data_IF_821355925990
#
_entry.id   IF_821355925990
#
_cell.length_a   1.000
_cell.length_b   1.000
_cell.length_c   1.000
_cell.angle_alpha   90.00
_cell.angle_beta   90.00
_cell.angle_gamma   90.00
#
_symmetry.space_group_name_H-M   'P 1'
#
loop_
_entity.id
_entity.type
_entity.pdbx_description
1 polymer ?
#
# COMPACT_ATOMS: atom_id res chain seq x y z
N UNK A 1 14.59 -18.64 -24.26
CA UNK A 1 15.33 -17.26 -23.41
C UNK A 1 14.29 -16.49 -22.35
N UNK A 2 13.22 -16.30 -22.15
CA UNK A 2 12.40 -15.85 -21.18
C UNK A 2 12.18 -16.76 -20.06
N UNK A 3 12.54 -18.02 -19.71
CA UNK A 3 12.49 -18.89 -18.51
C UNK A 3 13.67 -18.24 -17.86
N UNK A 4 14.93 -18.35 -18.38
CA UNK A 4 16.30 -17.72 -17.96
C UNK A 4 15.96 -16.85 -17.17
N UNK A 5 15.37 -15.66 -17.48
CA UNK A 5 15.19 -14.18 -17.20
C UNK A 5 14.51 -14.21 -16.12
N UNK A 6 13.45 -15.20 -16.08
CA UNK A 6 12.23 -15.18 -14.90
C UNK A 6 13.36 -15.92 -13.57
N UNK A 7 14.08 -16.72 -13.69
CA UNK A 7 14.69 -17.52 -12.46
C UNK A 7 15.57 -16.45 -12.39
N UNK A 8 16.57 -15.73 -13.06
CA UNK A 8 17.14 -14.70 -12.65
C UNK A 8 16.93 -13.55 -11.69
N UNK A 9 15.23 -12.75 -12.10
CA UNK A 9 14.70 -12.15 -11.33
C UNK A 9 14.42 -12.91 -9.74
N UNK A 10 13.83 -14.00 -10.04
CA UNK A 10 13.52 -14.76 -8.86
C UNK A 10 14.34 -14.35 -7.86
N UNK A 11 15.63 -15.09 -7.97
CA UNK A 11 17.19 -14.72 -6.97
C UNK A 11 17.36 -13.39 -6.47
N UNK A 12 17.40 -12.83 -7.62
CA UNK A 12 17.46 -10.86 -7.40
C UNK A 12 16.48 -10.63 -6.60
N UNK A 13 14.97 -11.07 -6.34
CA UNK A 13 13.86 -10.57 -5.46
C UNK A 13 14.54 -11.43 -4.13
N UNK A 14 14.79 -12.42 -4.27
CA UNK A 14 15.52 -13.28 -3.27
C UNK A 14 16.36 -12.09 -2.01
N UNK A 15 17.70 -12.31 -2.82
CA UNK A 15 18.71 -11.19 -2.36
C UNK A 15 18.23 -9.76 -2.05
N UNK A 16 17.07 -9.22 -2.55
CA UNK A 16 16.62 -8.20 -2.17
C UNK A 16 15.78 -7.79 -1.11
N UNK A 17 15.13 -8.93 -0.80
CA UNK A 17 14.09 -9.24 0.22
C UNK A 17 14.93 -9.40 1.46
N UNK A 18 15.96 -10.13 1.25
CA UNK A 18 16.91 -10.40 2.55
C UNK A 18 17.76 -8.89 2.45
N UNK A 19 17.91 -8.36 1.55
CA UNK A 19 18.49 -7.18 1.96
C UNK A 19 18.06 -6.26 2.70
N UNK A 20 16.68 -6.11 2.49
CA UNK A 20 15.54 -5.34 2.81
C UNK A 20 15.44 -5.70 4.19
N UNK A 21 15.71 -7.23 4.37
CA UNK A 21 15.37 -7.51 5.79
C UNK A 21 16.20 -7.19 7.10
N UNK A 22 17.60 -7.41 6.42
CA UNK A 22 18.83 -6.85 7.32
C UNK A 22 18.98 -6.07 7.27
N UNK A 23 18.90 -4.83 6.70
CA UNK A 23 19.32 -3.41 6.73
C UNK A 23 18.13 -2.78 6.86
N UNK A 24 16.98 -2.99 6.73
CA UNK A 24 15.47 -2.64 6.78
C UNK A 24 14.71 -2.55 8.33
N UNK A 25 14.81 -3.75 8.56
CA UNK A 25 14.51 -4.25 10.00
C UNK A 25 14.79 -3.41 11.12
N UNK A 26 15.94 -2.84 11.07
CA UNK A 26 16.13 -1.88 12.21
C UNK A 26 16.30 -0.29 11.69
N UNK A 27 15.54 -0.01 10.31
CA UNK A 27 15.43 1.38 9.92
C UNK A 27 13.85 1.24 10.00
N UNK A 28 13.15 0.57 10.20
CA UNK A 28 11.17 0.41 10.20
C UNK A 28 11.08 0.47 11.19
N UNK A 29 11.46 -0.14 12.64
CA UNK A 29 11.37 -0.01 13.71
C UNK A 29 11.50 1.31 14.43
N UNK A 30 12.51 1.89 13.82
CA UNK A 30 13.06 3.66 13.85
C UNK A 30 11.88 4.56 13.68
N UNK A 31 11.22 4.97 14.88
CA UNK A 31 9.65 6.18 14.68
C UNK A 31 10.75 7.77 14.35
N UNK A 32 11.61 7.85 14.59
CA UNK A 32 12.59 9.24 14.82
C UNK A 32 12.74 9.91 12.93
N UNK A 33 12.98 8.06 12.18
CA UNK A 33 12.90 8.71 10.90
C UNK A 33 11.82 8.99 9.86
N UNK A 34 11.92 10.07 9.29
CA UNK A 34 10.49 10.58 8.77
C UNK A 34 10.43 9.93 7.29
N UNK A 35 9.03 9.39 6.64
CA UNK A 35 8.80 8.06 5.94
C UNK A 35 9.46 8.47 4.33
N UNK A 36 9.94 9.69 4.06
CA UNK A 36 10.24 10.04 2.88
C UNK A 36 11.87 9.66 2.95
N UNK A 37 12.50 9.83 3.91
CA UNK A 37 13.65 8.96 3.92
C UNK A 37 13.86 7.72 3.62
N UNK A 38 12.96 6.43 4.69
CA UNK A 38 12.57 5.14 4.29
C UNK A 38 12.49 4.97 3.45
N UNK A 39 11.90 5.98 2.29
CA UNK A 39 11.44 5.74 1.20
C UNK A 39 12.42 5.87 -0.23
N UNK A 40 13.21 6.99 0.42
CA UNK A 40 14.86 7.19 -0.74
C UNK A 40 15.37 5.95 -0.18
N UNK A 41 15.57 5.53 0.82
CA UNK A 41 16.51 4.09 0.88
C UNK A 41 16.05 3.69 0.59
N UNK A 42 14.88 2.67 0.33
CA UNK A 42 14.01 1.98 -0.78
C UNK A 42 14.59 1.84 -1.71
N UNK A 43 13.96 3.15 -2.43
CA UNK A 43 14.68 3.60 -4.05
C UNK A 43 16.07 3.05 -4.55
N UNK A 44 16.67 3.55 -3.46
CA UNK A 44 17.94 3.38 -3.56
C UNK A 44 18.39 1.88 -3.68
N UNK A 45 18.19 1.23 -2.97
CA UNK A 45 18.45 -0.42 -2.74
C UNK A 45 17.99 -1.02 -3.76
N UNK A 46 16.64 -0.84 -4.37
CA UNK A 46 15.74 -1.38 -5.19
C UNK A 46 16.02 -0.80 -6.74
N UNK A 47 16.49 0.41 -7.22
CA UNK A 47 17.11 0.92 -7.72
C UNK A 47 18.55 0.03 -8.35
N UNK A 48 19.54 -0.48 -7.19
CA UNK A 48 20.64 -0.54 -7.75
C UNK A 48 20.79 -2.30 -7.74
N UNK A 49 19.67 -3.18 -7.05
CA UNK A 49 19.69 -4.48 -7.07
C UNK A 49 18.51 -4.89 -8.43
N UNK A 50 17.13 -4.22 -8.36
CA UNK A 50 16.44 -4.75 -9.39
C UNK A 50 16.38 -4.18 -10.61
N UNK A 51 16.72 -2.73 -10.80
CA UNK A 51 16.71 -2.07 -11.96
C UNK A 51 17.84 -2.07 -12.62
N UNK A 52 19.06 -2.68 -12.33
CA UNK A 52 20.19 -3.08 -12.85
C UNK A 52 20.05 -2.94 -14.84
N UNK A 53 19.94 -2.25 -15.53
CA UNK A 53 20.19 -2.25 -16.79
C UNK A 53 18.83 -1.75 -17.15
N UNK A 54 17.92 -1.15 -16.27
CA UNK A 54 16.36 -1.05 -16.62
C UNK A 54 16.62 -0.10 -18.02
N UNK A 55 17.51 0.22 -18.65
CA UNK A 55 17.42 1.07 -19.75
C UNK A 55 17.10 0.28 -21.09
N UNK A 56 17.63 -0.71 -20.65
CA UNK A 56 17.51 -1.76 -21.73
C UNK A 56 16.48 -2.83 -21.72
N UNK A 57 15.99 -2.74 -20.66
CA UNK A 57 14.67 -3.81 -20.40
C UNK A 57 13.39 -2.97 -19.58
N UNK A 58 13.67 -1.65 -19.80
CA UNK A 58 12.14 -1.16 -18.60
C UNK A 58 11.07 -0.85 -19.53
N UNK A 59 11.10 -1.46 -20.53
CA UNK A 59 9.81 -1.36 -21.90
C UNK A 59 8.64 -2.63 -21.08
N UNK A 60 9.51 -3.16 -20.22
CA UNK A 60 8.35 -4.50 -20.04
C UNK A 60 8.27 -4.76 -18.78
N UNK A 61 6.97 -4.74 -18.09
CA UNK A 61 6.47 -5.11 -16.88
C UNK A 61 6.61 -6.06 -16.36
N UNK A 62 7.33 -6.25 -15.38
CA UNK A 62 8.06 -7.62 -14.31
C UNK A 62 7.17 -8.08 -12.87
N UNK A 63 6.30 -8.72 -13.01
CA UNK A 63 5.42 -9.10 -11.48
C UNK A 63 6.49 -9.30 -10.12
N UNK A 64 7.34 -9.69 -10.46
CA UNK A 64 8.40 -10.20 -9.53
C UNK A 64 9.10 -8.95 -9.14
N UNK A 65 9.02 -8.26 -9.71
CA UNK A 65 9.59 -6.36 -9.54
C UNK A 65 8.93 -5.72 -8.61
N UNK A 66 7.22 -5.91 -9.04
CA UNK A 66 6.03 -5.42 -8.43
C UNK A 66 6.11 -6.01 -6.84
N UNK A 67 6.09 -6.94 -7.08
CA UNK A 67 6.17 -8.25 -5.64
C UNK A 67 6.68 -7.58 -5.00
N UNK A 68 8.10 -6.69 -4.82
CA UNK A 68 9.18 -6.03 -4.06
C UNK A 68 8.62 -4.93 -3.53
N UNK A 69 7.72 -4.40 -4.51
CA UNK A 69 7.32 -3.03 -4.29
C UNK A 69 6.15 -3.26 -2.54
N UNK A 70 5.39 -3.58 -3.13
CA UNK A 70 4.08 -4.61 -2.42
C UNK A 70 4.89 -5.15 -1.17
N UNK A 71 5.87 -6.19 -1.69
CA UNK A 71 5.98 -6.47 -0.17
C UNK A 71 6.97 -5.03 1.00
N UNK A 72 7.22 -4.10 -0.03
CA UNK A 72 7.81 -2.73 1.25
C UNK A 72 6.65 -2.34 1.62
N UNK A 73 5.66 -2.01 1.18
CA UNK A 73 4.69 -1.14 1.32
C UNK A 73 4.06 -1.94 2.61
N UNK A 74 3.67 -3.41 2.46
CA UNK A 74 3.22 -4.05 3.60
C UNK A 74 3.77 -4.19 4.72
N UNK A 75 5.37 -4.37 4.45
CA UNK A 75 6.17 -4.25 5.78
C UNK A 75 6.21 -2.92 6.77
N UNK A 76 6.34 -1.64 5.48
CA UNK A 76 6.02 -0.02 5.71
C UNK A 76 5.13 -0.04 6.65
N UNK A 77 3.80 -0.40 6.57
CA UNK A 77 3.21 -0.06 7.00
C UNK A 77 2.04 -1.06 8.20
N UNK A 78 2.97 -2.15 8.36
CA UNK A 78 2.32 -3.47 9.20
C UNK A 78 1.23 -4.33 8.78
N UNK A 79 0.84 -4.31 7.15
CA UNK A 79 -0.08 -4.53 6.46
C UNK A 79 -0.67 -6.14 6.73
N UNK A 80 -1.72 -6.53 6.15
CA UNK A 80 -1.72 -8.24 6.53
C UNK A 80 -1.26 -8.52 5.05
N UNK A 81 -1.16 -9.76 5.04
CA UNK A 81 -0.15 -10.72 4.02
C UNK A 81 -1.37 -10.52 2.94
N UNK A 82 -2.87 -10.42 3.13
CA UNK A 82 -4.02 -10.58 2.40
C UNK A 82 -4.58 -9.66 1.96
N UNK A 83 -3.98 -8.20 2.16
CA UNK A 83 -4.69 -6.76 1.95
C UNK A 83 -4.60 -7.13 0.16
N UNK A 84 -5.57 -6.28 -0.49
CA UNK A 84 -5.38 -6.43 -1.70
C UNK A 84 -4.45 -5.26 -2.34
N UNK A 85 -4.34 -5.65 -3.63
CA UNK A 85 -3.27 -4.63 -4.58
C UNK A 85 -3.80 -3.35 -4.33
N UNK A 86 -4.85 -3.02 -4.96
CA UNK A 86 -5.71 -1.94 -4.98
C UNK A 86 -5.60 -0.67 -3.88
N UNK A 87 -5.85 -1.17 -2.90
CA UNK A 87 -5.85 -0.32 -1.47
C UNK A 87 -4.45 -0.26 -1.15
N UNK A 88 -3.44 -1.34 -1.66
CA UNK A 88 -1.91 -1.31 -1.42
C UNK A 88 -1.61 0.32 -2.06
N UNK A 89 -1.73 0.01 -3.11
CA UNK A 89 -1.24 1.72 -4.43
C UNK A 89 -2.25 2.72 -4.09
N UNK A 90 -3.62 2.91 -3.94
CA UNK A 90 -4.23 3.74 -3.90
C UNK A 90 -4.33 4.59 -1.94
N UNK A 91 -4.20 3.81 -0.97
CA UNK A 91 -4.19 4.34 0.23
C UNK A 91 -2.52 4.84 0.26
N UNK A 92 -1.40 4.51 0.02
CA UNK A 92 -0.16 4.57 -0.52
C UNK A 92 0.58 5.24 -1.41
N UNK A 93 -0.28 6.18 -2.13
CA UNK A 93 0.08 6.64 -3.45
C UNK A 93 1.56 6.36 -4.11
N UNK A 94 2.04 5.05 -4.16
CA UNK A 94 2.45 4.24 -4.57
C UNK A 94 2.71 3.85 -5.57
N UNK A 95 3.63 4.29 -6.91
CA UNK A 95 3.44 3.73 -8.51
C UNK A 95 3.88 2.17 -8.62
N UNK A 96 3.62 1.75 -9.65
CA UNK A 96 4.33 0.46 -10.13
C UNK A 96 6.11 1.05 -10.54
N UNK A 97 7.23 0.22 -9.77
CA UNK A 97 8.70 0.11 -10.17
C UNK A 97 8.27 0.72 -11.67
N UNK A 98 8.04 -0.50 -12.60
CA UNK A 98 7.26 0.09 -14.17
C UNK A 98 7.54 1.70 -14.32
N UNK A 99 6.96 2.36 -13.74
CA UNK A 99 7.07 3.67 -14.60
C UNK A 99 8.45 4.29 -14.45
N UNK A 100 9.36 4.12 -13.26
CA UNK A 100 10.68 4.46 -13.03
C UNK A 100 11.41 3.78 -14.11
N UNK A 101 11.32 2.62 -14.40
CA UNK A 101 11.98 1.32 -15.59
C UNK A 101 11.65 2.24 -17.05
N UNK A 102 10.04 2.54 -17.10
CA UNK A 102 9.45 3.05 -18.36
C UNK A 102 10.48 4.59 -18.71
N UNK A 103 10.14 5.28 -18.02
CA UNK A 103 11.19 6.94 -17.99
C UNK A 103 12.73 6.51 -18.37
N UNK A 104 13.39 5.41 -17.32
CA UNK A 104 14.85 5.35 -17.99
C UNK A 104 15.22 4.58 -18.91
N UNK A 105 14.29 3.84 -19.48
CA UNK A 105 14.24 3.14 -21.10
C UNK A 105 13.61 4.25 -22.27
N UNK A 106 12.67 4.83 -21.83
CA UNK A 106 12.61 6.06 -22.70
C UNK A 106 13.32 6.98 -23.19
N UNK A 107 14.00 7.39 -22.15
CA UNK A 107 15.42 8.35 -21.84
C UNK A 107 16.65 7.87 -22.78
N UNK A 108 16.89 6.91 -22.72
CA UNK A 108 17.90 5.81 -23.33
C UNK A 108 17.55 6.03 -24.71
N UNK A 109 16.59 5.43 -25.26
CA UNK A 109 16.45 5.37 -26.85
C UNK A 109 16.34 6.80 -27.14
N UNK A 110 15.53 8.23 -26.63
CA UNK A 110 15.78 9.50 -26.89
C UNK A 110 17.22 9.52 -27.16
N UNK A 111 18.45 9.01 -25.84
CA UNK A 111 19.45 9.84 -25.85
C UNK A 111 20.38 9.04 -27.11
N UNK A 112 19.76 7.63 -27.27
CA UNK A 112 20.28 7.09 -28.33
C UNK A 112 20.02 7.46 -30.02
N UNK A 113 18.81 7.94 -29.88
CA UNK A 113 18.51 8.13 -31.70
C UNK A 113 19.06 10.00 -32.18
N UNK A 114 19.51 10.00 -30.45
CA UNK A 114 20.46 11.75 -31.09
C UNK A 114 21.43 11.90 -31.42
N UNK A 115 22.39 10.66 -31.34
CA UNK A 115 23.64 10.30 -31.50
C UNK A 115 23.80 10.59 -32.96
N UNK A 116 25.40 11.24 -33.23
CA UNK A 116 25.85 11.37 -34.56
C UNK A 116 25.14 10.09 -35.61
N UNK A 117 25.43 10.63 -36.56
CA UNK A 117 24.94 9.33 -37.85
C UNK A 117 26.34 8.60 -38.12
N UNK A 118 26.33 7.13 -37.83
CA UNK A 118 27.31 6.02 -37.92
C UNK A 118 28.13 5.37 -36.84
N UNK A 119 27.04 6.16 -35.61
CA UNK A 119 26.90 5.32 -34.22
C UNK A 119 26.19 4.33 -34.20
N UNK A 120 26.54 3.03 -33.89
CA UNK A 120 26.61 1.51 -33.91
C UNK A 120 24.65 1.71 -33.10
N UNK A 121 24.94 2.28 -32.38
CA UNK A 121 23.71 2.05 -31.28
C UNK A 121 22.17 2.78 -31.72
N UNK A 122 22.84 4.10 -32.85
CA UNK A 122 21.81 4.38 -33.23
C UNK A 122 20.98 3.87 -34.40
N UNK A 123 22.37 2.97 -35.34
CA UNK A 123 22.03 2.26 -36.34
C UNK A 123 20.97 1.34 -36.12
N UNK A 124 21.65 0.46 -34.98
CA UNK A 124 20.67 -0.87 -34.71
C UNK A 124 19.42 -0.54 -33.90
N UNK A 125 19.09 1.00 -33.56
CA UNK A 125 17.82 1.07 -32.37
C UNK A 125 17.12 1.66 -33.76
N UNK A 126 17.03 2.31 -35.36
CA UNK A 126 16.70 2.80 -36.34
C UNK A 126 16.04 1.07 -36.93
N UNK A 127 16.85 0.24 -36.80
CA UNK A 127 16.69 -0.96 -37.16
C UNK A 127 15.72 -1.94 -36.70
N UNK A 128 15.84 -1.19 -35.68
CA UNK A 128 14.78 -1.86 -35.00
C UNK A 128 13.17 -1.26 -35.09
N UNK A 129 12.75 -0.01 -35.07
CA UNK A 129 12.28 0.54 -35.25
C UNK A 129 11.52 0.19 -36.81
N UNK A 130 12.33 0.35 -37.91
CA UNK A 130 11.71 -0.16 -39.21
C UNK A 130 11.44 -1.22 -39.37
N UNK A 131 12.15 -2.22 -38.76
CA UNK A 131 11.23 -3.53 -38.80
C UNK A 131 10.39 -3.89 -37.50
N UNK A 132 9.80 -3.48 -36.89
CA UNK A 132 8.57 -3.24 -35.18
C UNK A 132 9.34 -4.00 -34.66
N UNK A 133 10.58 -5.03 -34.02
CA UNK A 133 10.87 -6.06 -33.73
C UNK A 133 10.82 -4.97 -31.81
N UNK A 134 11.12 -6.40 -31.23
CA UNK A 134 11.79 -6.19 -29.85
C UNK A 134 10.97 -4.93 -29.43
N UNK A 135 11.66 -3.75 -28.42
CA UNK A 135 11.26 -3.01 -27.77
C UNK A 135 10.52 -2.32 -28.57
N UNK A 136 10.24 -1.67 -29.34
CA UNK A 136 9.28 -0.92 -30.42
C UNK A 136 8.09 -1.61 -30.76
N UNK A 137 8.19 -3.07 -30.82
CA UNK A 137 6.57 -3.93 -30.72
C UNK A 137 6.04 -3.61 -29.21
N UNK A 138 6.72 -3.81 -28.72
CA UNK A 138 6.01 -3.71 -26.16
C UNK A 138 5.47 -1.80 -26.92
N UNK A 139 6.32 -1.32 -27.20
CA UNK A 139 6.03 0.15 -26.85
C UNK A 139 5.04 0.97 -28.21
N UNK A 140 4.87 0.10 -29.01
CA UNK A 140 3.40 0.57 -30.00
C UNK A 140 2.20 0.12 -29.13
N UNK A 141 2.32 -1.06 -28.35
CA UNK A 141 1.12 -1.63 -27.84
C UNK A 141 1.13 -0.73 -26.57
N UNK A 142 2.21 -0.63 -25.91
CA UNK A 142 1.67 0.59 -24.73
C UNK A 142 1.76 1.57 -25.19
N UNK A 143 1.69 2.38 -25.93
CA UNK A 143 1.39 3.83 -26.27
C UNK A 143 0.09 3.92 -27.21
N UNK A 144 -0.13 2.49 -28.16
CA UNK A 144 -1.40 2.33 -28.31
C UNK A 144 -2.57 1.94 -26.99
N UNK A 145 -2.00 1.31 -25.78
CA UNK A 145 -3.02 1.12 -24.82
C UNK A 145 -3.10 3.17 -24.11
N UNK A 146 -2.13 3.76 -24.11
CA UNK A 146 -2.26 4.71 -23.79
C UNK A 146 -2.95 5.97 -24.29
N UNK A 147 -3.19 5.94 -25.63
CA UNK A 147 -3.71 6.46 -26.75
C UNK A 147 -3.07 7.36 -27.34
N UNK A 148 -1.40 7.68 -26.94
CA UNK A 148 -0.36 8.18 -27.13
C UNK A 148 0.01 7.88 -28.76
N UNK A 149 0.36 9.04 -29.20
CA UNK A 149 1.05 8.94 -30.61
C UNK A 149 2.54 8.64 -29.91
N UNK A 150 3.44 7.73 -30.88
CA UNK A 150 4.89 6.74 -30.87
C UNK A 150 6.08 7.83 -31.26
N UNK A 151 6.46 8.81 -30.73
CA UNK A 151 7.54 9.50 -31.35
C UNK A 151 8.47 9.84 -30.46
N UNK A 152 9.56 8.45 -30.50
CA UNK A 152 10.59 8.90 -29.65
C UNK A 152 11.51 10.05 -29.22
N UNK A 153 11.43 11.12 -30.73
CA UNK A 153 12.37 12.54 -30.39
C UNK A 153 11.41 13.76 -29.82
N UNK A 154 9.98 13.87 -30.12
CA UNK A 154 9.13 14.48 -30.11
C UNK A 154 8.25 14.45 -28.52
N UNK A 155 8.51 12.86 -28.32
CA UNK A 155 7.44 12.81 -26.84
C UNK A 155 8.25 13.23 -25.42
N UNK A 156 8.07 13.48 -24.74
CA UNK A 156 8.38 14.04 -23.13
C UNK A 156 8.06 12.51 -22.50
N UNK A 157 8.98 11.82 -21.94
CA UNK A 157 8.92 10.12 -21.08
C UNK A 157 8.16 10.84 -19.78
N UNK A 158 8.35 11.77 -19.77
CA UNK A 158 7.66 12.30 -18.68
C UNK A 158 5.21 12.37 -18.68
N UNK A 159 5.06 12.98 -19.72
CA UNK A 159 4.13 12.44 -20.10
C UNK A 159 3.64 10.95 -20.07
N UNK A 160 4.56 10.52 -21.21
CA UNK A 160 3.98 8.90 -20.99
C UNK A 160 3.82 7.79 -19.86
N UNK A 161 4.69 8.59 -18.82
CA UNK A 161 4.87 7.97 -17.39
C UNK A 161 3.40 8.92 -16.56
N UNK A 162 2.91 10.02 -17.04
CA UNK A 162 1.79 10.41 -16.04
C UNK A 162 0.57 9.59 -17.00
N UNK A 163 0.70 9.33 -18.04
CA UNK A 163 -0.40 9.17 -18.67
C UNK A 163 -0.56 7.62 -17.98
N UNK A 164 0.40 6.65 -18.11
CA UNK A 164 0.23 5.25 -17.64
C UNK A 164 -0.12 5.52 -16.31
N UNK A 165 0.40 6.25 -15.21
CA UNK A 165 -0.31 6.66 -13.79
C UNK A 165 -1.73 6.59 -13.78
N UNK A 166 -1.97 7.56 -14.25
CA UNK A 166 -3.37 8.21 -14.70
C UNK A 166 -3.78 6.72 -14.84
N UNK A 167 -4.13 6.18 -16.13
CA UNK A 167 -4.98 4.68 -16.17
C UNK A 167 -4.06 3.55 -15.20
N UNK A 168 -3.32 3.30 -14.80
CA UNK A 168 -3.10 2.57 -13.88
C UNK A 168 -4.07 2.90 -12.31
N UNK A 169 -3.90 4.21 -12.40
CA UNK A 169 -4.68 4.53 -10.85
C UNK A 169 -6.54 4.06 -11.17
N UNK A 170 -6.83 4.65 -12.43
CA UNK A 170 -8.00 4.40 -12.95
C UNK A 170 -8.28 2.59 -12.76
N UNK A 171 -7.45 1.55 -13.42
CA UNK A 171 -7.72 0.34 -12.98
C UNK A 171 -8.08 -0.17 -11.50
N UNK A 172 -6.89 0.70 -10.82
CA UNK A 172 -6.70 0.06 -9.03
C UNK A 172 -8.04 0.70 -8.71
N UNK A 173 -8.71 2.04 -9.12
CA UNK A 173 -9.65 2.24 -8.48
C UNK A 173 -11.13 1.36 -9.08
N UNK A 174 -11.50 0.92 -10.24
CA UNK A 174 -12.50 0.16 -10.61
C UNK A 174 -12.27 -0.96 -9.96
N UNK A 175 -11.01 -1.62 -9.55
CA UNK A 175 -10.95 -3.27 -8.84
C UNK A 175 -11.17 -3.02 -7.88
N UNK A 176 -11.37 -1.63 -6.71
CA UNK A 176 -12.33 -1.10 -5.43
C UNK A 176 -13.67 -1.30 -5.61
N UNK A 177 -14.40 -0.86 -6.85
CA UNK A 177 -15.59 -0.41 -6.74
C UNK A 177 -16.13 -1.99 -7.19
N UNK A 178 -15.18 -2.93 -7.87
CA UNK A 178 -15.96 -4.51 -7.28
C UNK A 178 -15.82 -4.92 -6.69
N UNK A 179 -15.57 -4.61 -5.53
CA UNK A 179 -14.62 -5.69 -4.23
C UNK A 179 -15.96 -5.66 -3.37
N UNK A 180 -16.04 -7.20 -3.12
CA UNK A 180 -17.43 -7.70 -2.22
C UNK A 180 -16.65 -7.28 -0.51
N UNK A 181 -15.72 -7.14 -0.25
CA UNK A 181 -14.94 -7.81 1.14
C UNK A 181 -14.87 -6.72 1.52
N UNK A 182 -14.62 -5.53 1.00
CA UNK A 182 -14.04 -3.93 1.52
C UNK A 182 -15.44 -3.32 0.59
N UNK A 183 -16.34 -3.46 1.23
CA UNK A 183 -17.62 -2.98 0.93
C UNK A 183 -17.86 -1.16 1.02
N UNK A 184 -17.00 -0.92 2.19
CA UNK A 184 -16.96 0.74 2.57
C UNK A 184 -15.93 1.29 2.01
N UNK A 185 -14.78 0.47 1.29
CA UNK A 185 -13.45 1.07 0.60
C UNK A 185 -14.36 1.95 -0.87
N UNK A 186 -15.25 1.41 -1.56
CA UNK A 186 -16.14 1.63 -2.74
C UNK A 186 -16.24 3.05 -3.00
N UNK A 187 -16.80 3.15 -1.58
CA UNK A 187 -17.37 4.86 -0.83
C UNK A 187 -16.43 5.82 -0.57
N UNK A 188 -14.82 5.44 -0.51
CA UNK A 188 -13.86 6.44 0.14
C UNK A 188 -13.30 7.08 -0.91
N UNK A 189 -13.06 8.53 -0.37
CA UNK A 189 -12.02 9.43 -1.29
C UNK A 189 -10.87 8.31 -1.42
N UNK A 190 -10.68 8.18 -3.18
CA UNK A 190 -9.31 7.80 -3.30
C UNK A 190 -8.21 8.41 -3.37
N UNK A 191 -8.56 9.82 -3.40
CA UNK A 191 -7.36 11.04 -3.41
C UNK A 191 -7.51 11.75 -2.32
N UNK A 192 -6.68 12.00 -1.30
CA UNK A 192 -6.90 12.94 0.04
C UNK A 192 -6.27 14.20 -0.53
N UNK A 193 -5.17 14.46 -1.40
CA UNK A 193 -4.75 15.41 -1.64
C UNK A 193 -4.04 15.90 -0.96
N UNK A 194 -3.55 17.13 -0.53
CA UNK A 194 -2.95 18.00 0.69
C UNK A 194 -3.22 17.76 2.14
N UNK A 195 -4.34 16.79 2.79
CA UNK A 195 -5.06 16.14 3.82
C UNK A 195 -4.43 14.96 4.05
N UNK A 196 -3.59 14.11 3.44
CA UNK A 196 -3.22 12.83 3.76
C UNK A 196 -2.76 12.02 4.42
N UNK A 197 -2.92 11.54 5.03
CA UNK A 197 -2.24 10.74 6.44
C UNK A 197 -1.18 10.27 6.44
N UNK A 198 -0.66 9.80 5.43
CA UNK A 198 0.74 9.24 5.06
C UNK A 198 1.57 10.47 4.77
N UNK A 199 2.61 11.33 5.41
CA UNK A 199 3.36 12.16 5.92
C UNK A 199 4.41 11.98 6.41
N UNK A 200 5.51 13.25 6.13
CA UNK A 200 6.54 13.26 7.44
C UNK A 200 6.11 13.92 8.79
N UNK A 201 4.81 14.66 8.87
CA UNK A 201 4.25 15.01 9.68
C UNK A 201 3.80 14.31 10.83
N UNK A 202 2.99 13.30 10.06
CA UNK A 202 2.44 12.43 11.21
C UNK A 202 3.12 11.07 11.83
N UNK A 203 2.51 10.20 12.74
CA UNK A 203 3.74 9.66 13.18
C UNK A 203 3.09 8.08 12.75
N UNK A 204 3.99 7.24 12.72
CA UNK A 204 4.39 6.04 11.60
C UNK A 204 2.83 5.37 12.68
N UNK A 205 2.48 5.24 13.57
CA UNK A 205 1.69 4.98 14.35
C UNK A 205 0.52 5.20 13.89
N UNK A 206 0.09 6.34 13.61
CA UNK A 206 -1.10 7.05 13.19
C UNK A 206 -1.35 6.55 11.18
N UNK A 207 0.11 6.44 10.84
CA UNK A 207 -0.24 6.25 9.45
C UNK A 207 -0.69 4.39 9.44
N UNK A 208 0.17 4.15 10.05
CA UNK A 208 -0.39 2.61 10.22
C UNK A 208 -2.13 2.34 10.14
N UNK A 209 -2.39 2.87 11.15
CA UNK A 209 -3.66 2.44 11.87
C UNK A 209 -4.64 3.40 10.82
N UNK A 210 -4.21 4.09 10.49
CA UNK A 210 -5.87 4.91 9.73
C UNK A 210 -5.26 4.48 7.84
N UNK A 211 -4.31 3.68 7.64
CA UNK A 211 -4.14 2.81 6.47
C UNK A 211 -4.99 1.68 6.96
N UNK A 212 -5.01 0.67 8.04
CA UNK A 212 -5.35 -0.50 8.21
C UNK A 212 -7.06 0.02 8.08
N UNK A 213 -7.78 1.10 8.96
CA UNK A 213 -8.80 1.48 9.10
C UNK A 213 -9.60 1.75 7.86
N UNK A 214 -8.98 2.39 7.17
CA UNK A 214 -9.75 2.98 5.58
C UNK A 214 -9.90 1.97 4.76
N UNK A 215 -8.56 0.86 4.56
CA UNK A 215 -8.37 -0.19 4.00
C UNK A 215 -9.20 -1.25 4.57
N UNK A 216 -10.15 -1.52 5.79
CA UNK A 216 -10.83 -2.42 6.51
C UNK A 216 -9.74 -3.49 6.41
N UNK A 217 -8.46 -3.20 6.54
CA UNK A 217 -7.59 -4.19 7.00
C UNK A 217 -7.23 -4.26 8.70
N UNK A 218 -7.84 -4.04 9.19
CA UNK A 218 -7.93 -4.48 10.82
C UNK A 218 -8.38 -5.99 10.90
N UNK A 219 -7.62 -6.34 11.90
CA UNK A 219 -7.84 -7.81 12.40
C UNK A 219 -8.96 -8.36 13.00
N UNK A 220 -10.50 -7.60 12.38
CA UNK A 220 -11.57 -8.21 12.60
C UNK A 220 -11.99 -9.68 12.70
N UNK A 221 -13.11 -10.11 12.95
CA UNK A 221 -13.83 -11.02 12.83
C UNK A 221 -14.13 -11.38 11.42
N UNK A 222 -14.90 -10.28 10.99
CA UNK A 222 -15.41 -10.65 9.51
C UNK A 222 -13.84 -10.00 9.05
N UNK A 223 -13.13 -11.31 8.03
CA UNK A 223 -12.16 -11.12 7.15
C UNK A 223 -11.96 -12.43 6.00
N UNK A 224 -11.50 -11.89 5.11
CA UNK A 224 -11.86 -13.46 4.01
C UNK A 224 -10.77 -14.41 4.21
N UNK A 225 -10.08 -14.25 5.19
CA UNK A 225 -9.27 -15.95 5.71
C UNK A 225 -9.94 -16.67 6.86
N UNK A 226 -11.27 -16.14 7.49
CA UNK A 226 -11.74 -16.43 8.81
C UNK A 226 -13.52 -17.16 7.90
N UNK A 227 -14.00 -18.44 8.55
CA UNK A 227 -15.07 -18.50 7.75
C UNK A 227 -16.35 -18.10 8.40
N UNK A 228 -17.48 -18.77 7.77
CA UNK A 228 -18.85 -17.52 8.33
C UNK A 228 -19.05 -17.97 9.65
N UNK A 229 -19.01 -18.69 10.50
CA UNK A 229 -19.33 -19.26 11.90
C UNK A 229 -18.33 -18.06 12.38
N UNK A 230 -17.04 -17.74 12.08
CA UNK A 230 -16.40 -17.00 12.75
C UNK A 230 -16.52 -15.61 12.45
N UNK A 231 -17.66 -15.21 11.85
CA UNK A 231 -17.61 -13.23 11.27
C UNK A 231 -18.07 -12.73 12.37
N UNK A 232 -18.97 -13.29 13.39
CA UNK A 232 -19.90 -12.72 14.21
C UNK A 232 -19.07 -11.74 15.52
N UNK A 233 -19.46 -10.90 15.64
CA UNK A 233 -18.55 -9.84 17.22
C UNK A 233 -18.78 -10.88 18.76
N UNK A 234 -17.89 -10.88 18.59
CA UNK A 234 -17.50 -11.89 19.93
C UNK A 234 -17.41 -11.00 21.56
N UNK A 235 -17.14 -9.62 21.08
CA UNK A 235 -17.25 -8.65 22.44
C UNK A 235 -18.84 -8.37 22.72
N UNK A 236 -19.61 -8.72 21.59
CA UNK A 236 -21.10 -8.15 22.69
C UNK A 236 -22.07 -9.26 21.92
N UNK A 237 -23.57 -9.45 22.55
CA UNK A 237 -24.25 -10.78 22.94
C UNK A 237 -25.38 -10.18 21.08
N UNK A 238 -25.27 -9.17 20.34
CA UNK A 238 -26.26 -8.96 19.60
C UNK A 238 -26.03 -10.06 18.09
N UNK A 239 -25.06 -10.64 17.89
CA UNK A 239 -24.98 -11.68 16.71
C UNK A 239 -24.88 -11.20 15.52
N UNK A 240 -24.33 -9.92 15.87
CA UNK A 240 -23.86 -8.87 14.49
C UNK A 240 -22.65 -9.38 13.70
N UNK A 241 -22.17 -9.40 12.70
CA UNK A 241 -20.77 -9.43 11.85
C UNK A 241 -20.13 -8.60 12.63
N UNK A 242 -19.08 -8.79 12.86
CA UNK A 242 -18.10 -7.70 12.83
C UNK A 242 -16.96 -6.76 12.18
N UNK A 243 -18.22 -6.47 11.27
CA UNK A 243 -17.23 -5.18 10.03
C UNK A 243 -16.85 -3.95 10.33
N UNK A 244 -16.41 -3.79 9.54
CA UNK A 244 -15.65 -1.92 10.35
C UNK A 244 -16.97 -0.95 10.47
N UNK A 245 -18.29 -1.22 10.15
CA UNK A 245 -19.36 -0.70 10.61
C UNK A 245 -19.64 -1.10 11.91
N UNK A 246 -19.47 -2.29 12.12
CA UNK A 246 -19.97 -2.31 13.58
C UNK A 246 -19.16 -1.85 14.53
N UNK A 247 -17.59 -2.43 14.43
CA UNK A 247 -16.61 -2.14 14.76
C UNK A 247 -16.44 -0.47 15.30
N UNK A 248 -16.61 0.40 14.32
CA UNK A 248 -16.38 1.52 14.14
C UNK A 248 -18.04 2.81 14.73
N UNK A 249 -19.30 1.88 14.68
CA UNK A 249 -20.29 2.45 14.70
C UNK A 249 -21.31 2.09 15.91
N UNK A 250 -21.21 0.67 16.00
CA UNK A 250 -22.25 -0.38 16.31
C UNK A 250 -22.26 -0.76 17.89
N UNK A 251 -21.11 -1.58 17.98
CA UNK A 251 -20.51 -2.21 19.16
C UNK A 251 -20.94 -1.41 20.47
N UNK A 252 -21.72 -1.96 21.04
CA UNK A 252 -21.99 -1.49 22.48
C UNK A 252 -21.19 -1.24 23.47
N UNK A 253 -19.92 -2.43 23.37
CA UNK A 253 -18.37 -2.70 24.07
C UNK A 253 -17.95 -1.17 23.88
N UNK A 254 -18.06 -0.81 22.67
CA UNK A 254 -17.08 -0.07 22.31
C UNK A 254 -17.40 1.74 22.61
N UNK A 255 -18.55 1.66 22.77
CA UNK A 255 -19.54 2.69 23.22
C UNK A 255 -18.98 3.68 23.73
N UNK A 256 -18.30 3.30 24.88
CA UNK A 256 -17.62 4.46 25.74
C UNK A 256 -15.58 5.13 24.88
N UNK A 257 -15.27 4.19 24.01
CA UNK A 257 -14.63 4.88 23.65
C UNK A 257 -15.23 5.98 22.21
N UNK A 258 -16.18 5.31 21.91
CA UNK A 258 -16.59 6.26 20.06
C UNK A 258 -16.96 7.48 21.07
N UNK A 259 -18.01 7.56 22.33
CA UNK A 259 -18.23 8.76 23.14
C UNK A 259 -17.31 9.64 23.13
N UNK A 260 -16.10 9.10 23.69
CA UNK A 260 -14.45 9.90 24.47
C UNK A 260 -13.89 10.64 22.94
N UNK A 261 -14.02 9.56 22.20
CA UNK A 261 -12.83 10.05 21.37
C UNK A 261 -13.88 10.96 19.15
N UNK A 262 -15.48 10.56 19.03
CA UNK A 262 -15.42 10.88 17.95
C UNK A 262 -17.15 11.54 18.86
N UNK A 263 -17.25 11.94 20.08
CA UNK A 263 -19.00 12.64 20.52
C UNK A 263 -20.01 11.58 20.55
N UNK A 264 -19.77 10.73 19.84
CA UNK A 264 -21.51 10.12 19.07
C UNK A 264 -21.39 8.50 20.45
N UNK A 265 -22.49 8.18 20.17
CA UNK A 265 -22.81 6.85 20.86
C UNK A 265 -22.59 5.76 19.98
N UNK A 266 -23.39 5.63 18.90
CA UNK A 266 -23.18 5.47 17.57
C UNK A 266 -23.05 6.20 16.24
N UNK A 267 -22.74 5.26 15.45
CA UNK A 267 -22.07 5.89 13.85
C UNK A 267 -23.16 5.48 12.75
N UNK A 268 -23.51 5.97 11.65
CA UNK A 268 -24.50 5.41 10.66
C UNK A 268 -23.21 5.33 9.86
N UNK A 269 -23.74 4.20 8.71
CA UNK A 269 -22.62 4.15 8.00
C UNK A 269 -22.15 5.27 6.99
N UNK A 270 -23.07 6.27 6.70
CA UNK A 270 -22.24 7.61 6.02
C UNK A 270 -21.66 8.51 7.17
N UNK A 271 -22.05 8.35 8.18
CA UNK A 271 -21.06 9.31 9.22
C UNK A 271 -19.52 8.46 9.43
N UNK A 272 -19.42 6.90 9.22
CA UNK A 272 -18.43 6.35 9.26
C UNK A 272 -17.47 6.61 7.78
N UNK A 273 -18.05 6.79 6.68
CA UNK A 273 -17.29 7.42 5.71
C UNK A 273 -17.13 8.54 5.48
N UNK A 274 -17.81 9.06 6.05
CA UNK A 274 -17.46 10.65 6.73
C UNK A 274 -16.11 10.69 7.05
N UNK A 275 -16.35 9.99 8.53
CA UNK A 275 -15.04 10.03 9.43
C UNK A 275 -13.79 9.51 9.22
N UNK A 276 -14.08 8.83 7.67
CA UNK A 276 -12.90 7.81 6.85
C UNK A 276 -12.22 8.76 6.27
N UNK A 277 -12.62 9.70 5.46
CA UNK A 277 -12.37 10.56 4.85
C UNK A 277 -12.17 12.22 5.43
N UNK A 278 -12.54 12.35 6.53
CA UNK A 278 -12.53 13.82 7.46
C UNK A 278 -11.35 14.50 7.62
N UNK A 279 -9.99 14.10 7.32
CA UNK A 279 -9.18 14.35 7.92
C UNK A 279 -8.35 14.21 9.72
N UNK A 280 -9.62 13.65 10.11
CA UNK A 280 -9.47 13.68 11.72
C UNK A 280 -8.45 12.81 12.09
N UNK A 281 -7.83 12.26 11.95
CA UNK A 281 -7.27 11.49 12.01
C UNK A 281 -6.83 11.09 13.37
N UNK A 282 -6.09 12.18 13.94
CA UNK A 282 -5.67 11.98 15.48
C UNK A 282 -6.89 11.16 16.41
N UNK A 283 -8.36 12.02 16.47
CA UNK A 283 -9.31 11.20 16.57
C UNK A 283 -9.84 9.80 16.27
N UNK A 284 -9.38 9.47 15.34
CA UNK A 284 -9.93 7.83 14.46
C UNK A 284 -9.03 7.09 15.08
N UNK A 285 -7.36 7.78 15.29
CA UNK A 285 -6.36 6.78 15.97
C UNK A 285 -6.14 6.74 16.90
N UNK A 286 -6.97 7.74 18.01
CA UNK A 286 -6.85 7.56 19.57
C UNK A 286 -8.00 7.17 19.90
N UNK A 287 -9.40 6.76 18.92
CA UNK A 287 -10.65 5.44 19.23
C UNK A 287 -9.88 4.51 18.67
N UNK A 288 -9.11 4.09 17.96
CA UNK A 288 -8.44 2.58 17.35
C UNK A 288 -7.57 2.17 18.60
N UNK A 289 -6.93 2.57 18.96
CA UNK A 289 -5.69 2.36 19.57
C UNK A 289 -6.68 1.96 20.88
N UNK A 290 -6.83 2.49 21.65
CA UNK A 290 -7.76 2.84 23.01
C UNK A 290 -8.84 1.19 22.73
N UNK A 291 -9.69 1.65 21.47
CA UNK A 291 -10.72 0.10 21.78
C UNK A 291 -10.32 -1.61 21.06
N UNK A 292 -9.50 -0.94 20.32
CA UNK A 292 -8.73 -1.86 19.90
C UNK A 292 -7.96 -2.78 21.18
N UNK A 293 -7.15 -2.13 22.10
CA UNK A 293 -6.38 -2.65 22.85
C UNK A 293 -7.36 -3.20 24.10
N UNK A 294 -8.62 -2.83 24.11
CA UNK A 294 -9.72 -3.33 24.97
C UNK A 294 -10.72 -4.30 24.41
N UNK A 295 -10.32 -4.41 23.02
CA UNK A 295 -11.08 -5.93 22.01
C UNK A 295 -10.18 -6.75 22.54
N UNK A 296 -8.90 -6.67 22.45
CA UNK A 296 -7.66 -7.79 22.27
C UNK A 296 -7.48 -8.10 24.13
N UNK A 297 -7.43 -7.53 25.06
CA UNK A 297 -7.68 -7.68 26.44
C UNK A 297 -9.34 -8.41 26.77
N UNK A 298 -10.31 -8.52 26.56
CA UNK A 298 -11.75 -8.97 26.09
C UNK A 298 -11.70 -10.48 25.40
N UNK A 299 -10.48 -10.20 24.66
CA UNK A 299 -10.66 -11.62 23.52
C UNK A 299 -9.21 -12.52 24.36
N UNK A 300 -8.21 -11.99 25.18
CA UNK A 300 -7.48 -12.77 25.38
C UNK A 300 -7.81 -13.36 26.92
N UNK A 301 -8.89 -12.73 27.56
CA UNK A 301 -9.64 -13.20 28.99
C UNK A 301 -10.59 -14.14 28.58
N UNK A 302 -11.12 -13.61 27.81
CA UNK A 302 -12.69 -14.74 27.81
C UNK A 302 -13.01 -15.35 26.04
N UNK A 303 -11.84 -15.75 25.26
CA UNK A 303 -11.97 -15.96 24.09
C UNK A 303 -10.71 -16.93 23.44
N UNK A 304 -10.38 -17.83 24.41
CA UNK A 304 -8.84 -18.41 24.31
C UNK A 304 -9.30 -19.45 23.01
N UNK A 305 -9.81 -19.81 22.28
CA UNK A 305 -9.93 -20.97 21.89
C UNK A 305 -9.99 -20.09 20.12
N UNK A 306 -9.73 -18.91 19.67
CA UNK A 306 -9.10 -18.46 18.78
C UNK A 306 -7.63 -18.18 18.08
N UNK A 307 -7.36 -18.01 18.83
CA UNK A 307 -6.03 -17.55 18.38
C UNK A 307 -5.22 -18.45 17.67
N UNK A 308 -5.14 -19.48 17.25
CA UNK A 308 -4.51 -20.70 16.65
C UNK A 308 -4.11 -20.39 15.16
N UNK A 309 -4.63 -18.24 14.49
CA UNK A 309 -4.11 -18.49 13.32
C UNK A 309 -3.27 -17.48 12.90
N UNK A 310 -2.21 -17.54 13.16
CA UNK A 310 -0.96 -16.75 12.25
C UNK A 310 -0.83 -15.79 12.44
N UNK A 311 -0.66 -14.83 12.98
CA UNK A 311 0.24 -13.42 12.89
C UNK A 311 1.24 -13.49 14.15
N UNK A 312 2.71 -13.19 13.62
CA UNK A 312 3.83 -12.84 14.61
C UNK A 312 3.19 -12.16 15.69
N UNK A 313 3.21 -13.02 16.87
CA UNK A 313 2.68 -11.36 18.12
C UNK A 313 4.23 -10.65 18.18
N UNK A 314 4.93 -10.51 17.66
CA UNK A 314 5.67 -9.49 17.93
C UNK A 314 5.83 -8.40 17.46
N UNK A 315 5.03 -8.39 16.34
CA UNK A 315 4.68 -6.80 15.74
C UNK A 315 3.48 -5.73 16.58
N UNK A 316 2.58 -6.84 17.64
CA UNK A 316 1.67 -6.24 18.57
C UNK A 316 2.34 -5.01 19.91
N UNK A 317 3.76 -5.84 20.14
CA UNK A 317 4.56 -5.03 21.44
C UNK A 317 4.74 -3.46 21.22
N UNK A 318 5.31 -3.23 20.16
CA UNK A 318 6.26 -2.30 19.47
C UNK A 318 5.40 -1.26 19.20
N UNK A 319 3.84 -1.39 18.89
CA UNK A 319 2.34 -0.78 18.31
C UNK A 319 2.32 0.20 19.64
N UNK A 320 2.25 -0.44 20.76
CA UNK A 320 1.71 0.41 21.92
C UNK A 320 2.56 0.94 23.08
N UNK A 321 4.17 0.96 22.79
CA UNK A 321 4.81 1.63 23.69
C UNK A 321 5.09 3.15 23.44
N UNK A 322 4.59 3.39 21.77
CA UNK A 322 4.59 4.78 21.66
C UNK A 322 3.45 5.39 22.03
N UNK A 323 2.45 4.89 22.34
CA UNK A 323 0.91 5.53 23.04
C UNK A 323 1.60 6.03 24.22
N UNK A 324 1.92 6.02 25.01
CA UNK A 324 2.00 6.43 26.09
C UNK A 324 2.47 7.99 26.37
N UNK A 325 3.29 8.00 25.47
CA UNK A 325 3.83 10.08 25.18
C UNK A 325 2.81 10.67 24.28
N UNK A 326 1.92 10.33 23.52
CA UNK A 326 1.20 11.18 23.32
C UNK A 326 -0.38 10.83 23.09
N UNK A 327 -1.10 9.83 23.97
CA UNK A 327 -2.18 10.15 24.65
C UNK A 327 -2.16 9.74 26.23
N UNK A 328 -1.67 10.83 26.98
CA UNK A 328 -1.12 11.02 28.16
C UNK A 328 -2.54 11.43 28.87
N UNK A 329 -3.09 11.14 30.32
CA UNK A 329 -3.74 11.08 31.22
C UNK A 329 -5.35 11.21 31.04
N UNK A 330 -5.92 10.65 32.35
CA UNK A 330 -6.12 9.73 33.43
C UNK A 330 -6.53 8.64 33.14
N UNK A 331 -6.86 7.46 34.19
CA UNK A 331 -7.58 6.34 34.35
C UNK A 331 -8.48 7.35 35.13
N UNK A 332 -10.08 7.12 34.80
CA UNK A 332 -11.20 7.69 35.56
C UNK A 332 -11.49 6.25 36.71
N UNK A 333 -10.87 7.68 38.26
CA UNK A 333 -10.81 6.48 39.37
C UNK A 333 -12.50 6.13 39.75
N UNK A 334 -11.89 5.35 40.15
CA UNK A 334 -13.06 4.09 39.94
C UNK A 334 -14.42 4.84 40.97
N UNK A 335 -15.34 4.25 40.42
CA UNK A 335 -16.60 4.73 40.93
C UNK A 335 -17.51 3.25 41.26
#
# INVERSE_FOLDING_TARGET
MFTSKQKNYTVKLENAKFALNTTYSNLMKKTDIPISKKINVFNAAVRTIMCYAGQVWGFLSFKEIEKLNLFFVRKLFCLPVNAPHYILYLESNFYPIFCYTLNLHLNYIKKVLALPEGRLPKALAEEVIKNRIYWHKENLELFGNLNISLDYVGVNPGTVVASFKSKFKENMISKGQYSSFHSLYKHLVADLGEGHYISDTNSFGLMKVIFKLRGQLVNLNYNVMRSEEQWSCTLCNLGEREDMCHYLGKCPVLQEYRIRWLGKKALSQAEIINLLNSGNWTKLFCFHVSAYKYRMFLISEYNTDTWEIGVDGEDLVDEYHVVEDTCSFPMPLER
#
